data_IF_166632510619
#
_entry.id   IF_166632510619
#
_cell.length_a   1.000
_cell.length_b   1.000
_cell.length_c   1.000
_cell.angle_alpha   90.00
_cell.angle_beta   90.00
_cell.angle_gamma   90.00
#
_symmetry.space_group_name_H-M   'P 1'
#
loop_
_entity.id
_entity.type
_entity.pdbx_description
1 polymer ?
#
# COMPACT_ATOMS: atom_id res chain seq x y z
N UNK A 1 -2.03 6.23 4.97
CA UNK A 1 -2.63 4.81 5.47
C UNK A 1 -3.41 5.75 6.48
N UNK A 2 -4.30 4.84 6.88
CA UNK A 2 -5.64 5.11 7.89
C UNK A 2 -4.95 4.12 9.12
N UNK A 3 -5.14 4.98 10.14
CA UNK A 3 -4.45 3.99 11.27
C UNK A 3 -5.30 2.94 12.11
N UNK A 4 -5.33 2.19 12.56
CA UNK A 4 -6.03 0.96 12.92
C UNK A 4 -6.92 0.35 11.67
N UNK A 5 -7.03 0.19 10.49
CA UNK A 5 -7.56 -0.18 9.40
C UNK A 5 -6.57 -1.01 8.88
N UNK A 6 -6.91 -2.01 8.34
CA UNK A 6 -5.46 -2.85 7.66
C UNK A 6 -6.82 -3.47 6.51
N UNK A 7 -6.35 -4.01 5.64
CA UNK A 7 -6.53 -4.59 4.44
C UNK A 7 -5.44 -5.55 3.28
N UNK A 8 -5.53 -6.64 2.72
CA UNK A 8 -4.92 -7.10 1.53
C UNK A 8 -4.83 -6.84 0.07
N UNK A 9 -3.71 -6.28 0.10
CA UNK A 9 -3.24 -5.93 -1.87
C UNK A 9 -2.29 -6.39 -1.96
N UNK A 10 -3.22 -6.99 -3.32
CA UNK A 10 -1.62 -7.11 -3.99
C UNK A 10 -1.09 -6.41 -5.03
N UNK A 11 0.38 -6.87 -4.64
CA UNK A 11 1.41 -5.75 -5.32
C UNK A 11 2.85 -6.65 -5.73
N UNK A 12 2.78 -6.42 -6.69
CA UNK A 12 4.55 -6.77 -7.58
C UNK A 12 5.55 -7.22 -6.33
N UNK A 13 5.86 -7.78 -5.76
CA UNK A 13 7.50 -8.63 -5.02
C UNK A 13 8.59 -7.76 -5.78
N UNK A 14 8.39 -7.89 -6.93
CA UNK A 14 9.81 -7.15 -7.36
C UNK A 14 9.60 -5.78 -8.26
N UNK A 15 10.54 -5.21 -8.26
CA UNK A 15 9.69 -3.82 -9.03
C UNK A 15 11.58 -2.99 -9.75
N UNK A 16 11.29 -2.00 -10.66
CA UNK A 16 12.41 -1.68 -10.70
C UNK A 16 11.67 0.05 -10.66
N UNK A 17 12.61 0.87 -10.14
CA UNK A 17 11.96 2.40 -9.95
C UNK A 17 13.29 2.83 -9.86
N UNK A 18 12.96 4.34 -10.88
CA UNK A 18 13.90 5.07 -11.07
C UNK A 18 13.39 7.28 -10.17
N UNK A 19 14.08 7.28 -9.94
CA UNK A 19 13.89 7.99 -8.74
C UNK A 19 15.18 9.03 -8.92
N UNK A 20 14.78 10.39 -8.18
CA UNK A 20 15.60 11.39 -8.04
C UNK A 20 16.19 11.69 -6.37
N UNK A 21 17.35 11.39 -6.47
CA UNK A 21 18.06 11.55 -5.13
C UNK A 21 17.85 13.23 -4.49
N UNK A 22 18.28 13.56 -3.34
CA UNK A 22 18.07 14.83 -2.79
C UNK A 22 19.49 15.79 -2.99
N UNK A 23 20.07 15.14 -4.06
CA UNK A 23 21.34 15.59 -4.58
C UNK A 23 20.73 16.44 -6.37
N UNK A 24 19.40 15.85 -6.09
CA UNK A 24 19.01 16.18 -7.75
C UNK A 24 19.34 15.07 -9.07
N UNK A 25 20.75 14.12 -8.34
CA UNK A 25 20.55 12.74 -9.61
C UNK A 25 19.60 11.92 -9.65
N UNK A 26 19.50 11.69 -10.77
CA UNK A 26 18.91 10.55 -11.39
C UNK A 26 19.40 8.88 -11.00
N UNK A 27 18.55 7.99 -10.17
CA UNK A 27 19.37 7.01 -9.74
C UNK A 27 18.09 5.70 -10.54
N UNK A 28 18.12 4.32 -10.89
CA UNK A 28 17.77 3.13 -10.34
C UNK A 28 17.64 2.30 -10.32
N UNK A 29 17.16 1.66 -9.46
CA UNK A 29 16.85 0.64 -8.21
C UNK A 29 16.22 -0.64 -8.61
N UNK A 30 16.30 -1.59 -8.59
CA UNK A 30 15.70 -3.01 -8.28
C UNK A 30 15.22 -3.43 -6.76
N UNK A 31 14.04 -3.18 -6.36
CA UNK A 31 13.58 -3.42 -5.10
C UNK A 31 13.11 -4.86 -4.96
N UNK A 32 12.96 -5.46 -4.06
CA UNK A 32 12.30 -6.82 -3.72
C UNK A 32 11.29 -6.48 -2.32
N UNK A 33 10.46 -7.45 -2.09
CA UNK A 33 9.55 -7.27 -0.97
C UNK A 33 10.64 -7.38 0.20
N UNK A 34 10.12 -6.89 1.83
CA UNK A 34 8.75 -5.89 1.85
C UNK A 34 9.13 -4.20 1.41
N UNK A 35 10.43 -3.80 1.04
CA UNK A 35 10.69 -2.29 0.51
C UNK A 35 10.15 -2.26 -1.29
N UNK A 36 9.83 -3.31 -1.54
CA UNK A 36 9.18 -3.04 -2.89
C UNK A 36 8.12 -2.17 -2.79
N UNK A 37 7.08 -3.12 -1.55
CA UNK A 37 5.68 -2.97 -1.03
C UNK A 37 5.36 -1.43 -0.37
N UNK A 38 6.43 -1.34 0.36
CA UNK A 38 6.78 0.08 0.79
C UNK A 38 6.52 1.41 -0.01
N UNK A 39 7.88 0.97 -1.16
CA UNK A 39 7.92 2.23 -2.21
C UNK A 39 6.49 2.35 -3.28
N UNK A 40 5.67 0.92 -3.06
CA UNK A 40 4.89 1.47 -3.95
C UNK A 40 3.29 1.94 -3.33
N UNK A 41 3.25 1.90 -2.02
CA UNK A 41 2.78 2.39 -1.07
C UNK A 41 3.05 3.97 -0.78
N UNK A 42 3.88 4.61 -0.67
CA UNK A 42 4.01 5.77 -0.64
C UNK A 42 4.34 6.08 -2.28
N UNK A 43 4.58 6.11 -3.53
CA UNK A 43 4.39 6.30 -4.26
C UNK A 43 2.74 6.13 -4.71
N UNK A 44 1.88 5.65 -4.07
CA UNK A 44 0.52 6.02 -4.74
C UNK A 44 0.12 6.73 -3.93
N UNK A 45 0.67 7.25 -2.76
CA UNK A 45 0.23 8.65 -1.80
C UNK A 45 0.61 9.80 -2.55
N UNK A 46 1.68 9.77 -3.23
CA UNK A 46 1.95 10.72 -4.83
C UNK A 46 0.86 11.30 -5.66
N UNK A 47 0.12 9.57 -6.18
CA UNK A 47 -1.09 9.66 -7.33
C UNK A 47 -2.34 10.05 -6.28
N UNK A 48 -2.23 10.61 -4.97
CA UNK A 48 -3.52 10.55 -3.85
C UNK A 48 -4.31 8.93 -4.27
N UNK A 49 -3.60 8.01 -4.25
CA UNK A 49 -4.51 6.55 -4.01
C UNK A 49 -3.76 6.03 -2.81
N UNK A 50 -4.94 5.67 -2.21
CA UNK A 50 -4.92 4.76 -0.82
C UNK A 50 -5.21 3.29 -1.06
N UNK A 51 -4.76 2.41 0.10
CA UNK A 51 -5.16 1.03 -0.25
C UNK A 51 -6.47 0.66 -0.08
N UNK A 52 -7.20 1.59 0.62
CA UNK A 52 -9.25 1.34 0.32
C UNK A 52 -9.61 1.45 -0.44
N UNK A 53 -8.72 2.11 -1.20
CA UNK A 53 -9.22 2.72 -3.24
C UNK A 53 -8.98 0.85 -3.68
N UNK A 54 -7.99 0.33 -3.89
CA UNK A 54 -7.61 -1.14 -3.84
C UNK A 54 -8.44 -2.23 -3.55
N UNK A 55 -8.81 -2.02 -2.37
CA UNK A 55 -9.72 -2.98 -1.72
C UNK A 55 -11.07 -2.61 -2.76
N UNK A 56 -11.86 -1.73 -2.86
CA UNK A 56 -13.23 -1.21 -3.34
C UNK A 56 -13.11 -2.01 -4.51
N UNK A 57 -11.78 -1.66 -5.42
CA UNK A 57 -11.54 -2.12 -6.69
C UNK A 57 -12.06 -3.55 -7.04
N UNK A 58 -10.91 -4.28 -6.20
CA UNK A 58 -11.02 -5.47 -5.54
C UNK A 58 -12.06 -6.44 -4.93
N UNK A 59 -12.96 -5.56 -4.45
CA UNK A 59 -13.79 -6.14 -3.39
C UNK A 59 -13.32 -6.63 -2.37
N UNK A 60 -12.07 -6.69 -2.37
CA UNK A 60 -11.49 -7.26 -0.84
C UNK A 60 -11.98 -6.75 0.05
N UNK A 61 -11.96 -7.55 1.18
CA UNK A 61 -12.36 -8.05 3.21
C UNK A 61 -11.37 -6.22 3.80
N UNK A 62 -12.24 -5.03 4.05
CA UNK A 62 -12.04 -4.10 4.88
C UNK A 62 -11.40 -4.89 6.98
N UNK A 63 -10.70 -4.43 7.17
CA UNK A 63 -10.47 -4.87 8.80
C UNK A 63 -10.07 -3.97 9.55
N UNK A 64 -10.78 -3.88 10.55
CA UNK A 64 -10.43 -2.99 11.85
C UNK A 64 -10.16 -3.52 13.10
N UNK A 65 -8.88 -2.73 13.80
CA UNK A 65 -8.49 -3.24 15.61
C UNK A 65 -7.07 -2.39 15.44
N UNK A 66 -7.32 -2.26 17.26
CA UNK A 66 -6.13 -2.03 17.85
C UNK A 66 -4.26 -2.34 17.11
N UNK A 67 -4.24 -4.35 16.44
CA UNK A 67 -3.35 -4.87 15.68
C UNK A 67 -3.73 -5.89 15.40
N UNK A 68 -3.06 -6.34 14.77
CA UNK A 68 -2.96 -7.41 13.75
C UNK A 68 -3.44 -9.23 13.99
N UNK A 69 -3.29 -9.24 15.36
CA UNK A 69 -3.86 -9.83 15.57
C UNK A 69 -5.51 -9.92 16.32
N UNK A 70 -5.96 -8.69 16.62
CA UNK A 70 -7.12 -8.34 16.73
C UNK A 70 -8.24 -7.79 15.42
N UNK A 71 -7.80 -8.45 14.43
CA UNK A 71 -8.52 -7.60 13.41
C UNK A 71 -9.81 -8.32 13.20
N UNK A 72 -11.15 -6.97 13.10
CA UNK A 72 -12.74 -7.77 12.96
C UNK A 72 -12.81 -7.04 11.76
N UNK A 73 -13.44 -7.89 10.56
CA UNK A 73 -13.82 -7.69 9.56
C UNK A 73 -14.98 -6.62 9.68
N UNK A 74 -14.45 -5.44 8.77
CA UNK A 74 -15.89 -4.38 8.38
C UNK A 74 -17.00 -5.29 7.47
N UNK A 75 -18.20 -5.36 8.49
CA UNK A 75 -19.77 -5.36 7.17
C UNK A 75 -19.68 -4.59 6.21
N UNK A 76 -19.77 -4.62 4.77
CA UNK A 76 -20.23 -3.43 4.09
C UNK A 76 -19.12 -1.85 4.13
N UNK A 77 -18.11 -2.78 3.72
CA UNK A 77 -17.00 -1.53 3.55
C UNK A 77 -16.93 -0.29 2.60
N UNK A 78 -17.77 -0.82 1.95
CA UNK A 78 -17.89 0.14 0.49
C UNK A 78 -19.09 0.68 -0.17
N UNK A 79 -20.48 0.71 0.64
CA UNK A 79 -21.83 0.10 0.69
C UNK A 79 -22.15 1.91 0.96
#
# INVERSE_FOLDING_TARGET
SFPGYYGFVDRPVKIKVRYQTLAGLTKTSRLAAPYSVYFQHERDHLDGILFIDYLKKSKEQLFYGPGRDSLKPITNPFS
#
